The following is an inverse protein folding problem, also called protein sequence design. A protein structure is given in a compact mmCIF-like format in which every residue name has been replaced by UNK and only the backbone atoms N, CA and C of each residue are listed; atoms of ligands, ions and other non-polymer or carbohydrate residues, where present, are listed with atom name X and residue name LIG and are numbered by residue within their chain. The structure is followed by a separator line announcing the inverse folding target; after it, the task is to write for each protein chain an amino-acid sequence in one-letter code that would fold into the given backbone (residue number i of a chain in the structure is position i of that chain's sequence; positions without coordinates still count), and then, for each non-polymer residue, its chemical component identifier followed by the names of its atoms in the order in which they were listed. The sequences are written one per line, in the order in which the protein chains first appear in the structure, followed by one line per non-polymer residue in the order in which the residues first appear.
data_IF_288432408751
#
_entry.id   IF_288432408751
#
_cell.length_a   1.000
_cell.length_b   1.000
_cell.length_c   1.000
_cell.angle_alpha   90.00
_cell.angle_beta   90.00
_cell.angle_gamma   90.00
#
_symmetry.space_group_name_H-M   'P 1'
#
loop_
_entity.id
_entity.type
_entity.pdbx_description
1 polymer ?
#
# COMPACT_ATOMS: atom_id res chain seq x y z
N UNK A 1 11.14 6.62 -1.28
CA UNK A 1 10.40 5.95 -3.11
C UNK A 1 9.36 5.48 -1.71
N UNK A 2 8.11 4.82 -2.01
CA UNK A 2 7.07 3.73 -0.85
C UNK A 2 6.29 3.10 -2.49
N UNK A 3 6.08 1.87 -1.66
CA UNK A 3 5.50 0.84 -2.41
C UNK A 3 4.07 0.25 -1.95
N UNK A 4 3.03 0.19 -2.44
CA UNK A 4 1.71 -0.86 -2.35
C UNK A 4 1.65 -1.79 -3.02
N UNK A 5 1.53 -2.53 -2.63
CA UNK A 5 1.17 -4.13 -3.33
C UNK A 5 -0.69 -4.43 -3.37
N UNK A 6 -1.15 -4.92 -4.39
CA UNK A 6 -2.32 -5.47 -4.39
C UNK A 6 -2.50 -5.81 -5.83
N UNK A 7 -3.94 -6.88 -5.65
CA UNK A 7 -4.26 -7.65 -6.53
C UNK A 7 -4.94 -7.13 -7.73
N UNK A 8 -5.04 -5.93 -7.46
CA UNK A 8 -6.13 -5.15 -8.48
C UNK A 8 -5.44 -3.47 -8.73
N UNK A 9 -5.60 -3.09 -10.14
CA UNK A 9 -4.87 -1.53 -10.49
C UNK A 9 -5.65 -0.70 -9.54
N UNK A 10 -4.96 0.47 -9.19
CA UNK A 10 -5.20 1.45 -8.65
C UNK A 10 -5.38 3.34 -9.88
N UNK A 11 -6.63 2.87 -10.13
CA UNK A 11 -6.57 4.24 -11.16
C UNK A 11 -5.89 5.44 -10.85
N UNK A 12 -6.69 5.96 -9.74
CA UNK A 12 -7.07 7.02 -8.85
C UNK A 12 -6.38 7.34 -7.32
N UNK A 13 -5.09 6.94 -6.90
CA UNK A 13 -4.67 7.32 -5.91
C UNK A 13 -4.92 8.77 -5.47
N UNK A 14 -4.82 8.62 -4.15
CA UNK A 14 -5.13 9.80 -3.65
C UNK A 14 -4.12 9.77 -1.73
N UNK A 15 -3.37 10.95 -1.53
CA UNK A 15 -2.92 11.06 -0.53
C UNK A 15 -3.86 11.83 1.00
N UNK A 16 -4.24 11.33 1.33
CA UNK A 16 -5.04 12.29 2.70
C UNK A 16 -4.06 12.44 3.87
N UNK A 17 -3.91 13.50 3.95
CA UNK A 17 -3.11 14.18 4.99
C UNK A 17 -4.77 13.88 6.47
N UNK A 18 -4.44 13.33 7.60
CA UNK A 18 -5.03 13.22 8.81
C UNK A 18 -4.18 13.39 10.04
N UNK A 19 -5.02 13.88 10.66
CA UNK A 19 -4.21 14.31 12.06
C UNK A 19 -3.58 13.40 12.83
N UNK A 20 -4.14 12.11 12.37
CA UNK A 20 -3.07 11.31 13.37
C UNK A 20 -2.31 10.21 12.18
N UNK A 21 -1.54 9.47 12.51
CA UNK A 21 -0.88 8.36 11.48
C UNK A 21 -1.12 6.94 12.45
N UNK A 22 -2.71 6.45 12.21
CA UNK A 22 -2.97 4.74 12.95
C UNK A 22 -1.99 4.28 12.05
N UNK A 23 -1.33 2.69 12.22
CA UNK A 23 -0.87 2.04 10.82
C UNK A 23 -2.10 1.05 10.79
N UNK A 24 -3.29 0.79 11.69
CA UNK A 24 -4.25 -0.21 11.26
C UNK A 24 -5.61 0.86 11.03
N UNK A 25 -5.64 1.38 9.77
CA UNK A 25 -7.14 1.90 9.28
C UNK A 25 -7.13 1.79 7.65
N UNK A 26 -8.33 2.55 7.35
CA UNK A 26 -8.23 2.65 5.87
C UNK A 26 -7.33 2.84 5.08
N UNK A 27 -6.49 2.73 4.09
CA UNK A 27 -5.37 3.11 3.47
C UNK A 27 -4.78 2.24 2.87
N UNK A 28 -3.90 2.15 2.37
CA UNK A 28 -2.57 1.31 1.27
C UNK A 28 -1.60 0.91 2.52
N UNK A 29 -1.53 0.30 2.41
CA UNK A 29 -0.41 -0.73 3.66
C UNK A 29 0.89 -0.35 2.37
N UNK A 30 2.03 0.11 2.56
CA UNK A 30 3.09 0.37 1.70
C UNK A 30 4.24 -0.05 2.87
N UNK A 31 5.42 -0.29 1.99
CA UNK A 31 7.13 -0.39 2.08
C UNK A 31 8.02 0.03 1.52
N UNK A 32 8.78 0.28 2.00
CA UNK A 32 10.22 1.32 1.02
C UNK A 32 10.70 -0.02 0.49
N UNK A 33 10.15 -1.37 1.16
CA UNK A 33 11.41 -2.43 0.64
C UNK A 33 10.82 -3.01 -0.85
N UNK A 34 11.24 -2.82 -2.24
CA UNK A 34 10.12 -3.33 -3.67
C UNK A 34 10.24 -4.95 -3.45
N UNK A 35 11.18 -5.64 -3.10
CA UNK A 35 11.04 -6.61 -3.43
C UNK A 35 9.72 -7.77 -1.96
N UNK A 36 9.46 -6.61 -1.14
CA UNK A 36 8.32 -7.25 0.19
C UNK A 36 7.44 -6.89 -0.71
N UNK A 37 6.79 -5.48 -1.07
CA UNK A 37 6.15 -4.93 -1.85
C UNK A 37 5.28 -6.41 -3.13
N UNK A 38 6.42 -6.98 -4.04
CA UNK A 38 6.46 -7.70 -5.29
C UNK A 38 5.72 -9.24 -4.52
N UNK A 39 6.25 -9.67 -3.75
CA UNK A 39 5.90 -11.03 -3.05
C UNK A 39 4.67 -10.80 -1.64
N UNK A 40 3.97 -9.35 -1.10
CA UNK A 40 2.65 -9.30 -1.29
C UNK A 40 1.86 -9.19 -2.63
N UNK A 41 2.11 -8.87 -3.70
CA UNK A 41 1.14 -8.59 -4.75
C UNK A 41 0.91 -9.93 -4.97
N UNK A 42 2.10 -11.05 -4.84
CA UNK A 42 1.83 -12.45 -5.51
C UNK A 42 1.09 -13.13 -4.39
N UNK A 43 0.77 -12.82 -3.35
CA UNK A 43 0.36 -13.56 -2.01
C UNK A 43 -1.26 -13.94 -2.76
N UNK A 44 -1.73 -14.44 -3.59
CA UNK A 44 -3.38 -15.00 -3.62
C UNK A 44 -4.01 -14.54 -2.75
N UNK A 45 -4.96 -13.46 -3.42
CA UNK A 45 -6.55 -14.03 -2.46
C UNK A 45 -7.34 -15.12 -3.62
#
# INVERSE_FOLDING_TARGET
MLYHASGEAVEFPEIRKSRYTKDFSWGFYCTNNFEQAQKWARRNR
#
